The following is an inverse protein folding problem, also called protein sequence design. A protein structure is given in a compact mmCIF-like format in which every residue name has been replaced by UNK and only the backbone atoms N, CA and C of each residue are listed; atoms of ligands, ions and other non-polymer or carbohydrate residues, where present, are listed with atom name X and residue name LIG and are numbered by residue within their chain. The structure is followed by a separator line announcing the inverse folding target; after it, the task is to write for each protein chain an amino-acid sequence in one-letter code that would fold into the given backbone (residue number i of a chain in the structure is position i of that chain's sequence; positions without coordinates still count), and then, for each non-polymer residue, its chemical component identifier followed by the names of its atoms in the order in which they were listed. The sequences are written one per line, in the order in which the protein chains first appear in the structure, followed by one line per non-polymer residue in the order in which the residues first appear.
data_IF_665687142079
#
_entry.id   IF_665687142079
#
_cell.length_a   1.000
_cell.length_b   1.000
_cell.length_c   1.000
_cell.angle_alpha   90.00
_cell.angle_beta   90.00
_cell.angle_gamma   90.00
#
_symmetry.space_group_name_H-M   'P 1'
#
loop_
_entity.id
_entity.type
_entity.pdbx_description
1 polymer ?
#
# COMPACT_ATOMS: atom_id res chain seq x y z
N UNK A 1 -29.82 13.57 -10.34
CA UNK A 1 -29.34 14.12 -9.33
C UNK A 1 -27.65 13.62 -9.60
N UNK A 2 -26.70 13.50 -9.55
CA UNK A 2 -25.16 12.85 -9.87
C UNK A 2 -24.65 13.25 -8.64
N UNK A 3 -24.46 12.86 -7.49
CA UNK A 3 -23.99 13.29 -5.92
C UNK A 3 -22.58 13.17 -6.33
N UNK A 4 -22.12 13.90 -6.39
CA UNK A 4 -20.43 14.37 -6.15
C UNK A 4 -20.48 12.88 -5.14
N UNK A 5 -18.81 11.89 -4.96
CA UNK A 5 -18.79 11.31 -3.95
C UNK A 5 -18.46 12.36 -3.08
N UNK A 6 -18.35 12.11 -2.07
CA UNK A 6 -18.05 12.49 -0.47
C UNK A 6 -16.72 12.78 -0.45
N UNK A 7 -15.96 13.37 -0.06
CA UNK A 7 -14.51 12.92 -0.20
C UNK A 7 -14.46 12.60 1.39
N UNK A 8 -13.75 12.04 1.89
CA UNK A 8 -13.31 11.62 3.13
C UNK A 8 -12.06 12.37 3.56
N UNK A 9 -11.03 12.52 2.87
CA UNK A 9 -9.70 13.83 3.29
C UNK A 9 -9.81 14.39 1.76
N UNK A 10 -9.61 15.85 2.54
CA UNK A 10 -9.26 16.86 1.71
C UNK A 10 -8.27 17.49 2.26
N UNK A 11 -6.80 17.68 1.41
CA UNK A 11 -5.60 18.07 2.20
C UNK A 11 -4.65 18.88 1.11
N UNK A 12 -4.55 20.38 1.82
CA UNK A 12 -3.90 21.72 0.42
C UNK A 12 -2.66 22.12 0.83
N UNK A 13 -1.32 21.87 0.52
CA UNK A 13 0.09 22.16 0.62
C UNK A 13 -0.17 21.56 2.33
N UNK A 14 -0.11 20.41 2.44
CA UNK A 14 0.41 20.24 4.31
C UNK A 14 1.85 20.27 3.65
N UNK A 15 2.48 20.52 5.00
CA UNK A 15 3.80 20.36 5.26
C UNK A 15 4.11 20.81 6.37
N UNK A 16 5.48 19.64 6.93
CA UNK A 16 6.33 19.62 8.39
C UNK A 16 7.48 19.28 7.92
N UNK A 17 8.09 20.28 8.70
CA UNK A 17 9.38 19.94 8.89
C UNK A 17 9.48 19.90 10.52
N UNK A 18 10.61 19.17 10.66
CA UNK A 18 11.54 18.69 12.24
C UNK A 18 13.26 19.26 12.25
N UNK A 19 13.70 19.85 12.96
CA UNK A 19 14.79 20.62 12.48
C UNK A 19 14.95 21.21 10.90
N UNK A 20 16.02 21.19 10.52
CA UNK A 20 16.32 21.10 9.09
C UNK A 20 15.96 19.79 8.09
N UNK A 21 15.14 19.14 8.50
CA UNK A 21 14.44 18.42 7.39
C UNK A 21 13.07 18.28 7.37
N UNK A 22 12.96 18.94 6.12
CA UNK A 22 11.48 18.78 5.32
C UNK A 22 10.84 17.43 5.14
N UNK A 23 9.86 17.19 6.25
CA UNK A 23 9.63 15.61 6.41
C UNK A 23 8.05 15.72 5.30
N UNK A 24 7.11 16.94 5.15
CA UNK A 24 6.41 16.64 4.48
C UNK A 24 6.75 18.61 3.33
N UNK A 25 6.43 18.08 2.39
CA UNK A 25 6.53 19.72 1.33
C UNK A 25 5.67 19.97 0.77
N UNK A 26 4.18 20.47 0.61
CA UNK A 26 3.25 21.04 0.14
C UNK A 26 2.53 19.97 -0.18
N UNK A 27 1.42 18.70 0.39
CA UNK A 27 1.16 17.19 0.00
C UNK A 27 -0.23 17.65 -0.20
N UNK A 28 -0.62 17.56 -1.34
CA UNK A 28 -1.96 17.92 -1.47
C UNK A 28 -2.86 16.16 -1.81
N UNK A 29 -4.11 16.07 -0.89
CA UNK A 29 -4.28 14.60 -1.12
C UNK A 29 -6.27 14.66 -1.23
N UNK A 30 -6.75 14.11 -2.07
CA UNK A 30 -8.07 14.18 -2.53
C UNK A 30 -8.46 12.58 -2.02
N UNK A 31 -9.30 12.02 -1.14
CA UNK A 31 -9.59 10.51 -0.37
C UNK A 31 -10.97 10.19 -0.65
N UNK A 32 -11.38 9.55 -1.52
CA UNK A 32 -12.89 9.15 -1.55
C UNK A 32 -13.78 8.36 -0.28
N UNK A 33 -14.93 8.87 -0.45
CA UNK A 33 -15.39 7.89 1.28
C UNK A 33 -15.71 6.98 0.26
N UNK A 34 -15.54 5.60 1.51
CA UNK A 34 -15.98 4.15 1.08
C UNK A 34 -15.02 3.48 -0.24
N UNK A 35 -13.19 3.95 -0.15
CA UNK A 35 -12.46 3.56 -1.10
C UNK A 35 -11.26 3.24 -0.11
N UNK A 36 -9.79 2.91 -0.97
CA UNK A 36 -8.91 2.21 -0.47
C UNK A 36 -7.89 3.04 -1.49
N UNK A 37 -7.64 4.35 -0.66
CA UNK A 37 -6.66 5.28 -1.04
C UNK A 37 -4.71 5.23 -0.62
N UNK A 38 -4.40 5.02 -1.38
CA UNK A 38 -2.81 4.48 -1.38
C UNK A 38 -2.12 5.76 -0.94
N UNK A 39 -0.98 5.45 0.23
CA UNK A 39 -0.12 6.25 -0.16
C UNK A 39 1.05 6.14 -0.11
N UNK A 40 2.04 5.31 -1.29
CA UNK A 40 3.14 4.89 -1.62
C UNK A 40 4.35 5.36 -1.55
N UNK A 41 5.46 4.97 -1.48
CA UNK A 41 7.10 5.11 -1.17
C UNK A 41 8.02 5.32 -0.49
N UNK A 42 8.95 5.03 -0.33
CA UNK A 42 9.81 4.73 0.72
C UNK A 42 10.05 5.10 2.26
N UNK A 43 10.76 4.58 2.82
CA UNK A 43 11.09 5.10 3.92
C UNK A 43 11.50 6.67 4.03
N UNK A 44 10.78 7.22 4.93
CA UNK A 44 10.86 8.72 4.88
C UNK A 44 10.94 9.23 4.14
N UNK A 45 9.91 9.42 3.16
CA UNK A 45 9.11 9.46 2.21
C UNK A 45 7.92 10.77 2.72
N UNK A 46 7.90 10.62 4.06
CA UNK A 46 6.81 11.70 4.58
C UNK A 46 5.67 10.88 4.57
N UNK A 47 5.03 9.71 4.47
CA UNK A 47 3.74 8.91 4.57
C UNK A 47 3.38 8.86 6.13
N UNK A 48 4.59 8.80 6.87
CA UNK A 48 3.84 8.65 8.36
C UNK A 48 3.66 9.82 8.60
N UNK A 49 4.42 10.82 8.41
CA UNK A 49 3.78 12.40 8.82
C UNK A 49 2.76 12.94 8.34
N UNK A 50 2.60 12.04 7.06
CA UNK A 50 1.21 12.78 6.62
C UNK A 50 0.19 12.25 7.07
N UNK A 51 -0.08 10.80 7.52
CA UNK A 51 -0.98 9.85 8.14
C UNK A 51 -0.86 10.91 9.70
N UNK A 52 0.22 11.22 10.79
CA UNK A 52 -0.29 11.74 11.88
C UNK A 52 -0.92 13.25 11.62
N UNK A 53 -0.58 14.12 10.90
CA UNK A 53 -1.00 14.82 10.64
C UNK A 53 -2.60 15.05 10.54
N UNK A 54 -3.13 13.78 9.22
CA UNK A 54 -4.53 13.59 9.43
C UNK A 54 -5.32 13.14 10.74
N UNK A 55 -4.52 12.12 10.81
CA UNK A 55 -4.88 11.39 12.22
C UNK A 55 -5.02 12.77 13.48
N UNK A 56 -4.16 13.87 12.95
CA UNK A 56 -4.70 14.57 14.33
C UNK A 56 -3.47 15.10 15.27
N UNK A 57 -2.54 14.13 15.11
CA UNK A 57 -1.75 13.68 16.11
C UNK A 57 -0.26 14.83 16.20
N UNK A 58 0.06 15.08 14.79
CA UNK A 58 0.79 16.01 14.54
C UNK A 58 0.37 16.85 13.81
N UNK A 59 0.69 18.57 14.43
CA UNK A 59 0.35 20.04 14.03
C UNK A 59 0.82 20.29 13.26
N UNK A 60 0.26 20.33 11.46
CA UNK A 60 0.98 20.90 10.34
C UNK A 60 1.60 21.97 10.75
N UNK A 61 2.76 22.29 10.00
CA UNK A 61 3.42 24.31 9.95
C UNK A 61 2.78 24.68 9.10
N UNK A 62 2.28 24.29 7.83
CA UNK A 62 1.98 25.27 6.96
C UNK A 62 0.55 23.85 6.17
N UNK A 63 -0.57 24.58 5.31
CA UNK A 63 -1.57 24.31 4.42
C UNK A 63 -2.93 23.61 5.87
N UNK A 64 -3.76 23.27 5.19
CA UNK A 64 -5.12 23.23 5.41
C UNK A 64 -5.30 21.18 5.04
N UNK A 65 -6.36 20.56 5.84
CA UNK A 65 -6.66 19.73 5.48
C UNK A 65 -8.23 19.49 6.36
N UNK A 66 -9.12 18.60 5.50
CA UNK A 66 -10.27 18.74 6.73
C UNK A 66 -10.54 16.63 6.66
N UNK A 67 -10.79 16.09 7.59
CA UNK A 67 -11.31 15.18 7.51
C UNK A 67 -12.61 14.24 8.21
N UNK A 68 -12.99 14.06 7.28
CA UNK A 68 -14.47 13.53 6.95
C UNK A 68 -15.55 15.18 7.54
N UNK A 69 -15.08 16.13 6.82
CA UNK A 69 -15.71 17.62 6.87
C UNK A 69 -15.17 18.18 7.85
N UNK A 70 -14.34 17.73 8.63
CA UNK A 70 -13.89 18.21 10.18
C UNK A 70 -12.34 18.74 9.88
N UNK A 71 -12.35 19.68 10.65
CA UNK A 71 -10.60 20.69 10.12
C UNK A 71 -9.95 19.90 11.48
N UNK A 72 -8.85 19.52 10.57
CA UNK A 72 -7.66 18.75 11.76
C UNK A 72 -7.03 19.61 13.01
N UNK A 73 -6.93 20.88 12.66
CA UNK A 73 -6.60 21.38 13.76
C UNK A 73 -7.63 22.28 14.52
N UNK A 74 -8.90 22.83 14.16
CA UNK A 74 -10.13 23.83 14.55
C UNK A 74 -10.72 22.29 15.88
N UNK A 75 -10.93 21.59 14.79
CA UNK A 75 -11.85 20.05 15.25
C UNK A 75 -11.21 18.72 15.20
N UNK A 76 -9.56 18.95 15.97
CA UNK A 76 -9.26 17.52 15.97
C UNK A 76 -9.98 16.42 17.03
N UNK A 77 -10.39 16.94 18.21
CA UNK A 77 -11.55 16.25 18.83
C UNK A 77 -12.48 15.44 18.20
N UNK A 78 -13.34 15.96 17.36
CA UNK A 78 -14.05 16.01 16.38
C UNK A 78 -13.33 14.47 15.34
N UNK A 79 -12.57 14.88 14.82
CA UNK A 79 -11.59 13.64 13.75
C UNK A 79 -11.46 13.04 14.51
N UNK A 80 -10.43 12.84 16.16
CA UNK A 80 -10.09 11.66 16.66
C UNK A 80 -11.62 11.07 16.94
N UNK A 81 -12.68 11.29 17.06
CA UNK A 81 -13.79 10.38 17.06
C UNK A 81 -14.40 9.77 16.04
N UNK A 82 -14.17 10.04 15.10
CA UNK A 82 -14.07 9.49 14.01
C UNK A 82 -13.31 8.30 12.96
N UNK A 83 -12.16 8.77 13.40
CA UNK A 83 -11.16 7.77 12.81
C UNK A 83 -9.77 6.55 13.87
N UNK A 84 -9.55 6.04 13.41
CA UNK A 84 -9.07 5.12 13.99
C UNK A 84 -7.61 5.00 13.16
N UNK A 85 -6.57 4.59 13.49
CA UNK A 85 -4.64 4.67 13.31
C UNK A 85 -4.38 3.50 14.07
N UNK A 86 -4.15 2.25 12.81
CA UNK A 86 -3.04 1.03 13.08
C UNK A 86 -1.71 1.84 12.93
N UNK A 87 -0.76 2.05 13.48
CA UNK A 87 0.44 2.05 13.29
C UNK A 87 1.21 1.01 13.78
N UNK A 88 2.68 1.39 13.12
CA UNK A 88 3.87 0.05 13.27
C UNK A 88 3.99 -0.20 15.24
N UNK A 89 3.26 0.53 16.20
CA UNK A 89 3.82 0.26 17.56
C UNK A 89 2.51 -0.58 17.84
N UNK A 90 2.53 -1.76 18.18
CA UNK A 90 1.38 -2.41 18.56
C UNK A 90 0.72 -1.79 19.97
N UNK A 91 -0.62 -1.79 19.76
CA UNK A 91 -1.44 -1.13 20.39
C UNK A 91 -2.27 -1.93 21.06
N UNK A 92 -1.94 -3.36 21.40
CA UNK A 92 -2.12 -4.41 22.81
C UNK A 92 -1.35 -4.82 23.04
N UNK A 93 -2.09 -5.18 24.90
CA UNK A 93 -1.04 -5.25 25.65
C UNK A 93 -0.50 -6.54 25.43
N UNK A 94 0.90 -7.07 25.40
CA UNK A 94 1.56 -8.16 25.23
C UNK A 94 1.20 -9.32 27.04
N UNK A 95 0.63 -8.74 27.95
CA UNK A 95 0.57 -9.62 28.92
C UNK A 95 -0.69 -9.64 29.28
N UNK A 96 -1.48 -9.30 28.41
CA UNK A 96 -2.84 -9.56 27.72
C UNK A 96 -2.97 -10.73 27.05
N UNK A 97 -4.22 -11.28 27.27
CA UNK A 97 -4.77 -12.55 26.41
C UNK A 97 -6.02 -11.47 25.42
N UNK A 98 -6.04 -11.83 23.89
CA UNK A 98 -6.37 -11.24 22.68
C UNK A 98 -7.64 -11.10 23.24
N UNK A 99 -8.40 -11.51 23.94
CA UNK A 99 -9.93 -11.45 24.70
C UNK A 99 -9.72 -10.72 25.37
N UNK A 100 -9.01 -10.20 26.94
CA UNK A 100 -8.91 -9.42 27.60
C UNK A 100 -8.42 -7.82 26.92
N UNK A 101 -7.49 -7.90 25.69
CA UNK A 101 -7.10 -7.05 25.10
C UNK A 101 -8.29 -5.90 24.86
N UNK A 102 -9.30 -6.53 23.77
CA UNK A 102 -10.29 -6.21 23.16
C UNK A 102 -11.57 -5.94 24.04
N UNK A 103 -11.69 -6.69 25.18
CA UNK A 103 -12.43 -5.85 25.99
C UNK A 103 -11.92 -5.10 27.00
N UNK A 104 -10.92 -4.85 27.21
CA UNK A 104 -10.40 -3.46 27.71
C UNK A 104 -10.73 -2.34 26.48
N UNK A 105 -10.18 -2.67 25.46
CA UNK A 105 -10.51 -1.62 24.30
C UNK A 105 -11.64 -1.18 24.65
N UNK A 106 -12.31 -1.83 24.35
CA UNK A 106 -14.04 -2.14 24.00
C UNK A 106 -14.53 -1.46 25.75
N UNK A 107 -14.21 -1.44 26.72
CA UNK A 107 -14.49 -0.50 27.72
C UNK A 107 -14.00 1.00 27.91
N UNK A 108 -12.88 0.66 27.46
CA UNK A 108 -11.85 2.24 27.69
C UNK A 108 -13.32 3.26 26.91
N UNK A 109 -13.80 2.40 25.49
CA UNK A 109 -14.42 3.63 24.23
C UNK A 109 -15.88 3.09 24.54
N UNK A 110 -16.03 3.08 25.71
CA UNK A 110 -17.81 3.39 26.53
C UNK A 110 -18.59 2.31 26.36
N UNK A 111 -18.01 0.74 25.87
CA UNK A 111 -19.09 -0.44 25.72
C UNK A 111 -19.33 -0.83 27.26
N UNK A 112 -20.88 -0.89 27.34
CA UNK A 112 -21.05 -1.83 28.98
C UNK A 112 -20.51 -3.59 28.60
N UNK A 113 -19.98 -3.62 29.68
CA UNK A 113 -19.33 -4.91 29.88
C UNK A 113 -19.83 -6.41 29.06
N UNK A 114 -21.31 -6.10 28.90
CA UNK A 114 -21.48 -7.38 27.69
C UNK A 114 -21.47 -7.26 26.51
N UNK A 115 -21.94 -5.89 26.40
CA UNK A 115 -21.12 -5.76 25.15
C UNK A 115 -20.13 -5.75 24.70
N UNK A 116 -19.00 -5.37 25.83
CA UNK A 116 -17.26 -5.22 25.39
C UNK A 116 -17.18 -6.81 25.23
N UNK A 117 -17.57 -7.93 25.83
CA UNK A 117 -17.62 -9.00 25.69
C UNK A 117 -18.18 -9.56 23.88
N UNK A 118 -19.21 -9.47 23.96
CA UNK A 118 -20.36 -9.63 22.97
C UNK A 118 -18.96 -9.37 21.40
N UNK A 119 -18.72 -7.91 21.82
CA UNK A 119 -17.67 -7.63 20.56
C UNK A 119 -16.58 -8.37 20.60
N UNK A 120 -16.24 -8.42 21.59
CA UNK A 120 -14.30 -8.97 21.64
C UNK A 120 -14.79 -10.60 21.14
N UNK A 121 -15.52 -11.43 21.43
CA UNK A 121 -16.12 -12.58 20.44
C UNK A 121 -16.18 -12.80 19.22
N UNK A 122 -16.82 -11.47 18.50
CA UNK A 122 -17.24 -11.37 17.20
C UNK A 122 -16.05 -11.10 16.46
N UNK A 123 -15.48 -10.06 16.80
CA UNK A 123 -13.72 -9.69 16.47
C UNK A 123 -13.02 -10.75 16.07
N UNK A 124 -12.61 -11.52 17.22
CA UNK A 124 -11.89 -12.67 17.29
C UNK A 124 -12.01 -13.85 16.49
N UNK A 125 -13.79 -14.11 15.96
CA UNK A 125 -14.20 -15.06 15.08
C UNK A 125 -13.46 -14.35 13.85
N UNK A 126 -14.11 -12.88 13.26
CA UNK A 126 -14.06 -12.52 12.09
C UNK A 126 -12.58 -12.41 11.71
N UNK A 127 -11.92 -12.48 12.90
CA UNK A 127 -10.59 -12.44 12.80
C UNK A 127 -9.70 -13.46 12.56
N UNK A 128 -9.86 -14.74 12.86
CA UNK A 128 -9.77 -15.90 12.86
C UNK A 128 -8.49 -16.08 14.41
N UNK A 129 -9.36 -15.07 15.44
CA UNK A 129 -8.43 -15.22 16.83
C UNK A 129 -9.18 -16.12 17.24
N UNK A 130 -10.14 -17.05 17.48
CA UNK A 130 -10.94 -17.53 18.46
C UNK A 130 -10.53 -18.41 19.60
N UNK A 131 -9.90 -19.65 18.79
CA UNK A 131 -8.76 -20.65 19.20
C UNK A 131 -7.98 -20.16 19.43
N UNK A 132 -7.00 -18.49 19.81
CA UNK A 132 -5.93 -18.23 20.11
C UNK A 132 -6.45 -17.19 21.43
N UNK A 133 -7.76 -16.68 21.65
CA UNK A 133 -8.50 -15.67 22.55
C UNK A 133 -7.87 -15.88 23.79
N UNK A 134 -7.77 -17.23 24.60
CA UNK A 134 -7.44 -17.16 25.86
C UNK A 134 -5.72 -17.55 25.87
N UNK A 135 -4.97 -17.41 25.12
CA UNK A 135 -3.62 -17.08 24.94
C UNK A 135 -2.93 -15.78 24.97
N UNK A 136 -1.77 -15.42 25.77
CA UNK A 136 -1.47 -13.99 25.49
C UNK A 136 -0.69 -13.93 24.57
N UNK A 137 -0.73 -12.41 24.14
CA UNK A 137 -0.34 -12.09 23.04
C UNK A 137 0.93 -11.87 22.86
N UNK A 138 1.94 -11.85 23.67
CA UNK A 138 3.21 -12.18 23.76
C UNK A 138 3.68 -13.73 22.81
N UNK A 139 2.67 -14.75 22.91
CA UNK A 139 2.68 -16.06 22.59
C UNK A 139 2.14 -15.94 21.24
N UNK A 140 1.84 -14.88 20.50
CA UNK A 140 1.01 -14.81 19.11
C UNK A 140 1.95 -14.89 18.02
N UNK A 141 1.90 -15.40 16.92
CA UNK A 141 2.81 -15.04 15.86
C UNK A 141 2.72 -13.39 15.38
N UNK A 142 3.39 -12.74 14.51
CA UNK A 142 3.65 -11.43 13.77
C UNK A 142 2.49 -11.21 13.31
N UNK A 143 1.64 -12.27 12.15
CA UNK A 143 0.55 -12.26 12.03
C UNK A 143 -1.01 -12.15 12.58
N UNK A 144 -0.54 -12.93 13.77
CA UNK A 144 -1.77 -12.98 14.51
C UNK A 144 -1.43 -11.75 15.80
N UNK A 145 -0.61 -11.30 15.84
CA UNK A 145 -0.55 -10.11 16.72
C UNK A 145 -1.23 -8.70 15.63
N UNK A 146 -1.04 -8.79 14.54
CA UNK A 146 -1.51 -7.82 13.39
C UNK A 146 -2.61 -8.14 13.17
N UNK A 147 -3.24 -8.94 12.94
CA UNK A 147 -4.97 -9.33 12.89
C UNK A 147 -5.39 -8.94 14.67
N UNK A 148 -4.60 -9.02 15.56
CA UNK A 148 -5.78 -8.83 16.73
C UNK A 148 -5.10 -6.91 16.82
N UNK A 149 -4.15 -6.21 16.62
CA UNK A 149 -4.45 -4.90 16.29
C UNK A 149 -5.47 -4.19 15.50
N UNK A 150 -5.38 -4.93 14.07
CA UNK A 150 -6.54 -4.33 13.45
C UNK A 150 -7.58 -4.21 14.14
N UNK A 151 -8.18 -5.76 14.63
CA UNK A 151 -9.43 -5.69 15.32
C UNK A 151 -9.44 -4.83 16.40
N UNK A 152 -8.31 -4.68 17.21
CA UNK A 152 -9.07 -3.73 18.31
C UNK A 152 -8.82 -1.78 17.58
N UNK A 153 -8.67 -2.01 16.60
CA UNK A 153 -9.03 -0.56 16.13
C UNK A 153 -9.87 -0.51 15.88
N UNK A 154 -11.03 -1.16 15.07
CA UNK A 154 -12.40 -1.42 14.99
C UNK A 154 -13.47 -2.00 15.99
N UNK A 155 -12.87 -2.17 17.02
CA UNK A 155 -13.50 -2.69 18.39
C UNK A 155 -14.87 -1.19 17.95
N UNK A 156 -14.57 -0.33 18.11
CA UNK A 156 -16.15 0.53 17.23
C UNK A 156 -16.15 1.12 15.79
N UNK A 157 -15.90 0.75 15.31
CA UNK A 157 -16.34 0.44 13.62
C UNK A 157 -15.89 2.11 12.82
N UNK A 158 -14.96 2.54 12.98
CA UNK A 158 -14.25 3.71 12.45
C UNK A 158 -14.73 4.13 11.14
N UNK A 159 -15.34 5.84 10.52
CA UNK A 159 -15.53 5.92 9.43
C UNK A 159 -14.66 5.92 8.59
N UNK A 160 -13.39 6.35 8.95
CA UNK A 160 -11.79 6.51 7.81
C UNK A 160 -10.63 5.73 8.91
N UNK A 161 -9.95 4.98 7.96
CA UNK A 161 -8.92 4.10 9.04
C UNK A 161 -7.68 4.32 8.35
N UNK A 162 -6.77 4.56 8.96
CA UNK A 162 -5.46 4.73 8.59
C UNK A 162 -4.38 3.96 8.86
N UNK A 163 -4.22 2.98 8.51
CA UNK A 163 -3.09 2.13 8.02
C UNK A 163 -1.76 2.14 7.69
N UNK A 164 -0.69 2.35 8.61
CA UNK A 164 0.56 2.55 8.70
C UNK A 164 1.14 1.07 7.97
N UNK A 165 1.95 0.90 7.15
CA UNK A 165 2.56 -0.09 7.09
C UNK A 165 2.19 -2.00 7.16
N UNK A 166 0.59 -1.95 7.28
CA UNK A 166 -0.03 -2.71 7.51
C UNK A 166 0.54 -4.37 7.37
N UNK A 167 1.27 -5.00 6.23
CA UNK A 167 1.53 -6.51 6.16
C UNK A 167 2.98 -6.25 6.53
N UNK A 168 3.84 -5.02 7.11
CA UNK A 168 5.46 -5.43 7.07
C UNK A 168 6.06 -6.52 7.98
N UNK A 169 6.81 -7.30 7.57
CA UNK A 169 7.27 -8.51 8.67
C UNK A 169 6.11 -9.59 8.38
N UNK A 170 5.25 -9.62 7.56
CA UNK A 170 4.21 -10.81 7.39
C UNK A 170 4.77 -12.24 6.46
N UNK A 171 4.25 -13.26 6.62
CA UNK A 171 4.41 -14.34 5.85
C UNK A 171 3.21 -13.77 5.13
N UNK A 172 3.53 -14.01 3.60
CA UNK A 172 2.69 -14.00 2.42
C UNK A 172 1.18 -14.92 2.91
N UNK A 173 1.34 -15.36 3.94
CA UNK A 173 -0.52 -16.30 3.82
C UNK A 173 -1.15 -14.79 4.98
N UNK A 174 -0.28 -14.81 5.66
CA UNK A 174 -0.70 -13.49 7.12
C UNK A 174 -1.07 -12.29 5.88
N UNK A 175 -0.53 -12.02 5.00
CA UNK A 175 -0.39 -10.61 4.63
C UNK A 175 -1.85 -10.83 3.95
N UNK A 176 -1.51 -11.85 2.95
CA UNK A 176 -3.60 -12.22 2.32
C UNK A 176 -4.70 -12.18 3.15
N UNK A 177 -4.39 -12.70 4.23
CA UNK A 177 -5.67 -12.30 5.36
C UNK A 177 -6.16 -10.97 5.70
N UNK A 178 -4.97 -10.32 6.16
CA UNK A 178 -4.83 -8.77 6.35
C UNK A 178 -5.66 -8.03 5.03
N UNK A 179 -5.29 -8.51 3.89
CA UNK A 179 -5.66 -7.84 2.75
C UNK A 179 -7.20 -8.15 3.05
N UNK A 180 -7.81 -9.24 2.88
CA UNK A 180 -9.35 -9.98 3.51
C UNK A 180 -9.92 -8.61 3.79
N UNK A 181 -9.88 -8.55 5.20
CA UNK A 181 -9.63 -7.89 6.09
C UNK A 181 -9.79 -6.66 5.57
N UNK A 182 -9.06 -6.17 5.30
CA UNK A 182 -9.29 -4.55 4.35
C UNK A 182 -10.22 -4.55 3.30
N UNK A 183 -10.46 -5.29 2.74
CA UNK A 183 -11.92 -4.94 1.22
C UNK A 183 -12.96 -5.63 2.49
N UNK A 184 -13.20 -6.24 3.43
CA UNK A 184 -14.36 -6.45 4.13
C UNK A 184 -14.72 -4.85 4.81
N UNK A 185 -13.56 -4.70 5.75
CA UNK A 185 -14.11 -3.08 5.94
C UNK A 185 -14.99 -2.11 4.75
N UNK A 186 -13.94 -2.21 3.93
CA UNK A 186 -14.36 -1.00 2.80
C UNK A 186 -15.54 -1.36 2.23
N UNK A 187 -16.16 -2.89 2.10
CA UNK A 187 -17.22 -3.27 1.70
C UNK A 187 -18.44 -2.90 2.40
N UNK A 188 -17.72 -2.97 3.71
CA UNK A 188 -19.36 -2.55 4.74
C UNK A 188 -18.98 -1.18 5.21
N UNK A 189 -18.57 -0.07 4.34
CA UNK A 189 -18.41 1.23 3.93
C UNK A 189 -16.90 2.46 4.83
N UNK A 190 -16.33 1.58 5.36
CA UNK A 190 -15.08 2.29 6.23
C UNK A 190 -14.39 2.53 5.01
N UNK A 191 -13.79 4.07 5.12
CA UNK A 191 -12.95 4.75 4.55
C UNK A 191 -11.38 4.14 4.51
N UNK A 192 -10.42 3.94 3.94
CA UNK A 192 -9.23 3.39 4.26
C UNK A 192 -7.51 4.44 3.71
N UNK A 193 -7.25 4.95 4.57
CA UNK A 193 -6.05 5.29 4.16
C UNK A 193 -4.57 4.47 4.47
N UNK A 194 -4.26 4.04 3.18
CA UNK A 194 -2.82 2.59 3.28
C UNK A 194 -2.01 3.67 3.07
N UNK A 195 -1.18 3.43 3.96
CA UNK A 195 0.40 3.80 3.69
C UNK A 195 1.21 2.50 3.34
N UNK A 196 1.96 2.37 2.68
CA UNK A 196 2.99 1.25 2.13
C UNK A 196 4.06 1.58 1.36
N UNK A 197 4.85 0.83 1.54
CA UNK A 197 6.47 1.14 0.54
C UNK A 197 5.95 -0.69 -0.31
N UNK A 198 5.06 -1.60 -0.07
CA UNK A 198 4.82 -2.58 -0.67
C UNK A 198 3.75 -2.18 -2.12
N UNK A 199 4.32 -2.50 -3.22
CA UNK A 199 4.36 -1.79 -4.13
C UNK A 199 2.78 -2.66 -4.79
N UNK A 200 3.27 -3.86 -4.48
CA UNK A 200 2.25 -4.85 -4.32
C UNK A 200 0.97 -5.00 -3.48
N UNK A 201 1.14 -4.43 -2.44
CA UNK A 201 -0.13 -4.21 -1.87
C UNK A 201 -0.95 -3.14 -2.09
N UNK A 202 -0.35 -2.03 -2.88
CA UNK A 202 -0.74 -0.65 -3.21
C UNK A 202 -1.94 -0.85 -4.26
N UNK A 203 -1.31 -2.04 -5.69
CA UNK A 203 -1.69 -2.53 -6.66
C UNK A 203 -2.99 -3.29 -6.47
N UNK A 204 -2.97 -4.47 -5.18
CA UNK A 204 -3.96 -5.16 -4.85
C UNK A 204 -5.36 -4.58 -4.26
N UNK A 205 -5.17 -3.40 -3.72
CA UNK A 205 -6.14 -2.85 -2.57
C UNK A 205 -6.32 -1.70 -3.06
N UNK A 206 -5.53 -0.55 -4.00
CA UNK A 206 -6.16 0.66 -4.02
C UNK A 206 -6.69 1.64 -5.05
N UNK A 207 -7.94 2.06 -4.68
CA UNK A 207 -8.72 2.66 -5.88
C UNK A 207 -7.79 3.61 -6.53
N UNK A 208 -7.23 4.39 -5.51
CA UNK A 208 -6.31 5.13 -6.45
C UNK A 208 -5.60 5.41 -5.01
N UNK A 209 -4.13 6.26 -5.71
CA UNK A 209 -2.71 6.04 -5.45
C UNK A 209 -2.08 7.46 -5.21
N UNK A 210 -1.54 8.29 -4.52
CA UNK A 210 -0.05 9.38 -4.26
C UNK A 210 1.13 8.30 -3.98
N UNK A 211 2.06 8.66 -4.74
CA UNK A 211 2.92 8.43 -4.55
C UNK A 211 4.30 9.67 -4.14
N UNK A 212 4.81 9.25 -3.57
CA UNK A 212 5.11 10.32 -2.40
C UNK A 212 7.03 9.98 -2.71
N UNK A 213 7.42 10.65 -2.89
CA UNK A 213 8.95 10.82 -2.43
C UNK A 213 9.22 12.28 -1.89
N UNK A 214 10.07 11.96 -1.04
CA UNK A 214 11.18 13.07 -0.30
C UNK A 214 10.05 14.14 0.10
N UNK A 215 9.02 14.23 0.39
CA UNK A 215 7.53 14.97 1.09
C UNK A 215 6.73 15.67 0.52
N UNK A 216 6.93 15.00 -1.08
CA UNK A 216 6.04 15.06 -2.19
C UNK A 216 5.35 14.86 -2.82
N UNK A 217 3.88 14.59 -3.41
CA UNK A 217 3.45 13.74 -4.53
C UNK A 217 4.27 14.18 -5.85
N UNK A 218 4.53 12.98 -6.31
CA UNK A 218 5.47 12.83 -7.21
C UNK A 218 4.16 12.63 -9.17
N UNK A 219 3.55 11.92 -8.48
CA UNK A 219 2.63 11.03 -9.17
C UNK A 219 1.05 10.77 -8.39
N UNK A 220 -0.19 10.95 -8.76
CA UNK A 220 -1.54 10.43 -8.19
C UNK A 220 -1.96 9.83 -9.40
N UNK A 221 -2.99 8.88 -9.18
CA UNK A 221 -3.84 7.80 -10.00
C UNK A 221 -4.25 6.95 -9.52
N UNK A 222 -5.30 6.42 -10.31
CA UNK A 222 -5.71 4.46 -10.44
C UNK A 222 -4.15 3.86 -10.70
N UNK A 223 -3.92 2.64 -9.86
CA UNK A 223 -3.28 1.61 -10.28
C UNK A 223 -2.89 1.49 -11.69
N UNK A 224 -3.89 1.34 -12.58
CA UNK A 224 -4.11 1.32 -13.86
C UNK A 224 -3.29 2.40 -14.63
N UNK A 225 -3.75 3.93 -14.09
CA UNK A 225 -3.63 5.23 -14.69
C UNK A 225 -1.85 4.80 -14.46
N UNK A 226 -1.63 4.93 -13.10
CA UNK A 226 -0.21 4.86 -13.06
C UNK A 226 0.90 4.36 -14.29
N UNK A 227 0.48 2.79 -13.87
CA UNK A 227 0.80 1.69 -15.08
C UNK A 227 1.05 1.98 -16.86
N UNK A 228 -0.04 2.56 -16.74
CA UNK A 228 -0.34 3.40 -18.53
C UNK A 228 0.31 4.24 -18.75
N UNK A 229 1.10 5.47 -17.62
CA UNK A 229 1.72 6.59 -17.89
C UNK A 229 3.35 6.59 -18.32
N UNK A 230 4.05 5.17 -17.42
CA UNK A 230 5.14 5.16 -17.95
C UNK A 230 5.50 4.33 -18.79
N UNK A 231 4.71 3.84 -19.76
CA UNK A 231 4.59 2.39 -21.19
C UNK A 231 3.64 1.88 -21.21
N UNK A 232 3.67 1.29 -22.98
CA UNK A 232 3.19 0.17 -23.11
C UNK A 232 3.75 -1.00 -22.59
N UNK A 233 2.82 -2.08 -22.02
CA UNK A 233 3.54 -3.25 -21.52
C UNK A 233 4.40 -4.07 -21.92
N UNK A 234 5.00 -4.95 -21.43
CA UNK A 234 5.88 -5.59 -21.71
C UNK A 234 5.63 -7.18 -22.44
N UNK A 235 6.18 -7.50 -23.27
CA UNK A 235 6.20 -8.91 -23.76
C UNK A 235 7.03 -9.88 -23.74
N UNK A 236 6.99 -10.67 -22.59
CA UNK A 236 8.16 -11.29 -21.88
C UNK A 236 8.05 -13.04 -22.95
N UNK A 237 9.26 -13.46 -23.58
CA UNK A 237 9.42 -14.35 -24.27
C UNK A 237 10.45 -15.37 -23.87
N UNK A 238 9.66 -16.62 -23.65
CA UNK A 238 10.78 -17.18 -23.07
C UNK A 238 11.39 -18.51 -24.14
N UNK A 239 12.53 -18.45 -24.43
CA UNK A 239 12.12 -19.89 -26.00
C UNK A 239 13.03 -20.80 -25.51
N UNK A 240 12.72 -22.35 -26.26
CA UNK A 240 13.00 -23.16 -26.44
C UNK A 240 14.29 -23.59 -26.32
N UNK A 241 15.80 -23.22 -26.86
CA UNK A 241 16.64 -23.06 -27.42
C UNK A 241 17.16 -21.63 -26.86
N UNK A 242 18.06 -21.80 -26.27
CA UNK A 242 18.89 -20.41 -25.65
C UNK A 242 19.68 -20.04 -26.58
N UNK A 243 20.18 -20.72 -27.54
CA UNK A 243 21.35 -20.76 -28.85
C UNK A 243 20.88 -19.37 -29.32
N UNK A 244 18.81 -19.76 -29.95
CA UNK A 244 18.44 -18.92 -30.69
C UNK A 244 17.89 -17.22 -30.32
N UNK A 245 18.41 -16.81 -29.00
CA UNK A 245 18.27 -16.15 -28.55
C UNK A 245 18.44 -14.36 -29.59
N UNK A 246 19.94 -14.67 -30.01
CA UNK A 246 20.61 -13.15 -30.83
C UNK A 246 19.62 -13.11 -31.79
N UNK A 247 18.93 -13.84 -32.17
CA UNK A 247 17.85 -13.97 -33.63
C UNK A 247 16.74 -13.68 -33.05
N UNK A 248 16.30 -14.07 -32.18
CA UNK A 248 14.62 -13.79 -31.26
C UNK A 248 14.54 -12.56 -30.92
N UNK A 249 15.93 -11.87 -30.40
CA UNK A 249 16.00 -10.34 -30.30
C UNK A 249 15.70 -9.37 -31.72
N UNK A 250 16.89 -9.84 -32.85
CA UNK A 250 16.21 -9.04 -33.64
C UNK A 250 14.66 -9.18 -34.55
N UNK A 251 14.40 -10.38 -34.69
CA UNK A 251 12.84 -10.47 -34.59
C UNK A 251 12.04 -9.54 -33.55
N UNK A 252 12.11 -9.79 -32.26
CA UNK A 252 11.73 -8.59 -31.56
C UNK A 252 11.65 -7.06 -31.81
N UNK A 253 12.79 -6.48 -31.89
CA UNK A 253 13.30 -5.72 -32.09
C UNK A 253 12.49 -4.74 -33.56
N UNK A 254 12.78 -6.01 -34.34
CA UNK A 254 12.08 -5.27 -35.79
C UNK A 254 10.56 -5.07 -35.67
N UNK A 255 9.73 -6.00 -34.69
CA UNK A 255 8.41 -6.21 -34.84
C UNK A 255 7.74 -5.16 -33.61
N UNK A 256 8.67 -5.21 -32.39
CA UNK A 256 8.12 -3.64 -31.67
C UNK A 256 8.95 -2.92 -31.34
N UNK A 257 10.21 -2.60 -32.29
CA UNK A 257 11.18 -1.35 -32.01
C UNK A 257 12.56 -1.57 -30.34
N UNK A 258 12.43 -2.71 -29.86
CA UNK A 258 13.37 -2.89 -28.81
C UNK A 258 13.31 -4.29 -28.02
N UNK A 259 14.22 -4.86 -27.88
CA UNK A 259 14.32 -6.07 -26.98
C UNK A 259 15.34 -5.88 -25.95
N UNK A 260 15.33 -6.18 -24.43
CA UNK A 260 15.89 -6.71 -23.83
C UNK A 260 16.33 -7.70 -23.62
N UNK A 261 17.65 -8.27 -22.66
CA UNK A 261 17.80 -9.51 -22.18
C UNK A 261 17.69 -9.98 -21.35
N UNK A 262 17.27 -10.78 -20.56
CA UNK A 262 17.07 -10.77 -19.32
C UNK A 262 18.04 -11.74 -18.67
N UNK A 263 17.84 -11.87 -17.32
CA UNK A 263 19.10 -13.11 -16.60
C UNK A 263 18.84 -14.25 -17.31
N UNK A 264 17.79 -14.69 -17.26
CA UNK A 264 18.04 -16.32 -17.83
C UNK A 264 18.23 -16.49 -19.19
N UNK A 265 19.03 -16.85 -19.87
CA UNK A 265 19.69 -17.10 -21.00
C UNK A 265 18.51 -17.62 -21.93
N UNK A 266 17.53 -17.67 -22.25
CA UNK A 266 16.33 -18.45 -22.51
C UNK A 266 15.47 -17.14 -22.81
N UNK A 267 15.76 -16.10 -21.94
CA UNK A 267 14.51 -15.02 -21.95
C UNK A 267 14.61 -13.43 -22.55
N UNK A 268 13.47 -13.08 -22.99
CA UNK A 268 13.90 -11.40 -23.51
C UNK A 268 12.45 -10.82 -23.54
N UNK A 269 12.57 -9.67 -23.14
CA UNK A 269 11.44 -8.97 -22.96
C UNK A 269 11.23 -7.98 -23.82
N UNK A 270 10.54 -7.31 -24.27
CA UNK A 270 10.29 -6.36 -25.44
C UNK A 270 9.09 -5.25 -25.19
N UNK A 271 9.28 -3.80 -25.08
CA UNK A 271 8.08 -2.88 -25.08
C UNK A 271 6.86 -3.25 -26.09
N UNK A 272 5.58 -3.75 -25.63
CA UNK A 272 4.53 -4.04 -26.15
C UNK A 272 3.70 -3.55 -25.75
N UNK A 273 2.16 -2.71 -26.68
CA UNK A 273 1.39 -2.13 -26.32
C UNK A 273 -0.26 -2.51 -26.44
N UNK A 274 -0.08 -3.95 -26.71
CA UNK A 274 -1.01 -4.27 -27.10
C UNK A 274 -1.15 -5.95 -27.07
N UNK A 275 -2.06 -6.78 -26.82
CA UNK A 275 -2.27 -8.06 -26.92
C UNK A 275 -1.75 -8.78 -28.70
N UNK A 276 -2.47 -7.59 -29.95
CA UNK A 276 -2.62 -8.07 -31.14
C UNK A 276 -1.00 -8.12 -31.70
N UNK A 277 -0.32 -6.82 -31.08
CA UNK A 277 0.92 -6.72 -31.24
C UNK A 277 2.05 -7.86 -30.85
N UNK A 278 1.83 -8.24 -29.91
CA UNK A 278 2.16 -9.56 -28.85
C UNK A 278 2.12 -10.94 -30.08
N UNK A 279 0.69 -11.13 -30.11
CA UNK A 279 0.59 -12.40 -31.17
C UNK A 279 1.01 -11.77 -32.69
N UNK A 280 1.36 -11.11 -33.18
CA UNK A 280 2.05 -10.87 -34.51
C UNK A 280 3.26 -10.90 -34.35
N UNK A 281 3.82 -10.33 -33.03
CA UNK A 281 5.59 -10.56 -32.85
C UNK A 281 6.20 -12.66 -32.33
N UNK A 282 5.11 -12.84 -31.65
CA UNK A 282 4.90 -14.41 -31.73
C UNK A 282 5.00 -14.64 -32.73
N UNK A 283 4.27 -14.77 -33.64
CA UNK A 283 3.91 -15.46 -35.09
C UNK A 283 4.66 -14.88 -35.49
N UNK A 284 5.52 -14.07 -36.02
CA UNK A 284 6.86 -13.71 -37.01
C UNK A 284 8.24 -14.75 -35.93
N UNK A 285 8.03 -14.40 -34.62
CA UNK A 285 9.55 -15.47 -34.28
C UNK A 285 9.11 -16.80 -34.69
N UNK A 286 8.24 -17.37 -34.67
CA UNK A 286 7.38 -19.33 -34.97
C UNK A 286 7.96 -19.19 -36.57
N UNK A 287 7.43 -18.65 -37.39
CA UNK A 287 7.29 -18.39 -39.06
C UNK A 287 9.12 -17.93 -38.73
N UNK A 288 9.93 -17.25 -38.53
CA UNK A 288 11.34 -17.19 -38.56
C UNK A 288 12.07 -18.81 -37.89
N UNK A 289 11.14 -19.52 -37.52
CA UNK A 289 11.79 -21.16 -37.17
C UNK A 289 11.96 -21.12 -35.79
N UNK A 290 12.19 -20.01 -35.10
CA UNK A 290 12.31 -19.95 -33.56
C UNK A 290 11.41 -20.35 -32.58
N UNK A 291 11.39 -21.65 -32.14
CA UNK A 291 10.75 -22.13 -30.67
C UNK A 291 10.61 -21.53 -29.29
N UNK A 292 9.06 -20.59 -28.91
CA UNK A 292 8.66 -19.85 -28.13
C UNK A 292 8.15 -21.35 -26.81
N UNK A 293 9.00 -21.57 -26.15
CA UNK A 293 8.41 -22.44 -24.57
C UNK A 293 7.20 -21.95 -24.06
N UNK A 294 7.20 -20.51 -24.06
CA UNK A 294 6.10 -19.52 -23.11
C UNK A 294 6.07 -18.24 -23.15
N UNK A 295 5.15 -17.18 -23.26
CA UNK A 295 4.97 -16.00 -23.24
C UNK A 295 3.99 -15.43 -22.87
N UNK A 296 4.14 -14.25 -22.08
CA UNK A 296 3.06 -13.52 -21.09
C UNK A 296 3.07 -12.01 -21.42
N UNK A 297 2.00 -11.63 -21.98
CA UNK A 297 2.03 -10.16 -21.92
C UNK A 297 2.02 -9.29 -20.87
N UNK A 298 2.67 -8.40 -20.01
CA UNK A 298 2.77 -8.02 -18.46
C UNK A 298 2.57 -6.75 -18.79
N UNK A 299 1.45 -6.47 -18.07
CA UNK A 299 1.15 -4.44 -17.78
C UNK A 299 2.67 -4.45 -16.81
N UNK A 300 3.14 -2.73 -17.32
CA UNK A 300 4.31 -2.26 -16.39
C UNK A 300 3.87 -2.70 -14.98
N UNK A 301 4.67 -2.60 -13.97
CA UNK A 301 3.96 -2.75 -12.61
C UNK A 301 4.54 -1.81 -12.10
N UNK A 302 4.03 -1.38 -10.57
CA UNK A 302 3.71 -0.18 -10.14
C UNK A 302 5.75 -0.12 -9.58
N UNK A 303 6.58 -0.86 -9.65
CA UNK A 303 8.01 -0.91 -9.57
C UNK A 303 8.44 -0.26 -11.04
N UNK A 304 8.25 -0.52 -12.19
CA UNK A 304 8.43 0.27 -13.34
C UNK A 304 7.97 1.27 -13.31
N UNK A 305 6.97 1.92 -12.49
CA UNK A 305 6.30 3.24 -12.53
C UNK A 305 7.17 4.32 -11.18
N UNK A 306 7.67 3.64 -10.51
CA UNK A 306 8.40 4.37 -9.34
C UNK A 306 9.55 4.37 -10.07
N UNK A 307 10.39 3.06 -10.48
CA UNK A 307 11.58 3.68 -10.86
C UNK A 307 11.85 4.65 -12.27
N UNK A 308 10.81 5.04 -13.30
CA UNK A 308 10.38 5.86 -13.84
C UNK A 308 10.18 7.40 -13.73
N UNK A 309 9.91 7.77 -12.44
CA UNK A 309 9.37 8.09 -11.91
C UNK A 309 10.62 9.14 -10.61
N UNK A 310 11.07 8.26 -9.96
CA UNK A 310 12.30 8.32 -9.44
C UNK A 310 13.91 8.22 -9.33
N UNK A 311 13.96 7.60 -10.67
CA UNK A 311 15.31 7.00 -11.45
C UNK A 311 15.81 5.97 -10.93
N UNK A 312 15.16 5.49 -9.94
CA UNK A 312 15.74 4.27 -8.60
C UNK A 312 14.92 3.67 -8.13
N UNK A 313 14.80 1.86 -8.33
CA UNK A 313 13.82 1.46 -7.51
C UNK A 313 13.62 1.57 -6.06
N UNK A 314 12.00 0.78 -5.94
CA UNK A 314 11.38 1.11 -4.81
C UNK A 314 12.91 0.51 -3.19
N UNK A 315 13.11 -0.43 -3.11
CA UNK A 315 14.14 -0.92 -2.82
C UNK A 315 15.61 -0.82 -2.66
N UNK A 316 16.45 -0.03 -3.53
CA UNK A 316 17.39 1.03 -3.15
C UNK A 316 17.18 1.72 -2.77
N UNK A 317 15.67 2.81 -2.54
CA UNK A 317 15.23 3.89 -2.39
C UNK A 317 14.89 3.64 -0.78
N UNK A 318 14.29 2.45 -0.27
CA UNK A 318 14.55 1.98 1.21
C UNK A 318 16.34 1.94 1.57
N UNK A 319 16.58 1.55 1.54
CA UNK A 319 18.25 1.00 1.63
C UNK A 319 18.77 2.52 2.00
N UNK A 320 18.85 3.65 0.67
CA UNK A 320 19.74 3.96 1.11
C UNK A 320 19.45 5.38 2.44
N UNK A 321 18.07 5.66 2.74
CA UNK A 321 17.79 5.67 3.93
C UNK A 321 18.03 5.55 4.94
N UNK A 322 18.17 4.18 5.22
CA UNK A 322 18.30 3.34 6.57
C UNK A 322 20.18 3.79 6.67
N UNK A 323 20.52 3.15 5.75
CA UNK A 323 21.89 4.39 5.92
C UNK A 323 22.55 5.53 6.80
N UNK A 324 21.62 6.28 5.83
CA UNK A 324 21.16 7.88 5.98
C UNK A 324 21.47 7.85 7.74
N UNK A 325 20.48 7.18 8.58
CA UNK A 325 19.86 6.97 9.90
C UNK A 325 20.51 6.47 10.57
N UNK A 326 21.76 5.56 10.23
CA UNK A 326 22.16 4.83 10.98
C UNK A 326 23.67 5.41 11.63
N UNK A 327 24.28 6.75 10.53
CA UNK A 327 24.81 7.63 10.17
C UNK A 327 24.54 8.54 11.06
N UNK A 328 23.37 8.96 11.27
CA UNK A 328 22.78 10.48 12.09
C UNK A 328 22.90 9.59 13.86
N UNK A 329 22.68 8.57 13.96
CA UNK A 329 22.83 7.83 15.43
C UNK A 329 23.63 7.90 15.89
N UNK A 330 25.08 7.67 15.05
CA UNK A 330 26.61 7.27 15.10
C UNK A 330 27.20 8.70 15.37
N UNK A 331 26.87 9.66 14.72
CA UNK A 331 27.42 10.89 15.39
C UNK A 331 27.00 11.98 16.70
#
# INVERSE_FOLDING_TARGET
MTTQPSLAIEATGLTKAFGDTQAVDGVDLAVRSGSVYGVLGPNGAGKTTTIRMLATLLRPDAGSARVLGHDIVAEADAVRGLVSLTGQLASVDEDLTGRENLILLARLLGLKRAQAKARAAELLGAFELADAAARLVKNYSGGMRRRLDIAASIVVTPQLMFLDEPTTGLDPRSRNQVWDIIRTLVAEGTTILLCTQYLDEADQLADGIAVIDRGKVIAEGTPAQLKSSVGSGALHVRLLDPQQRPDAERVLVRELGAAHREPDPAALTAPCASADRAAEAIGELSRSGIRVAGFSLGQPSLDEVFLALTGRSAEEAATEQTDATEEKHAA
#
